data_IF_158679110504
#
_entry.id   IF_158679110504
#
_cell.length_a   1.000
_cell.length_b   1.000
_cell.length_c   1.000
_cell.angle_alpha   90.00
_cell.angle_beta   90.00
_cell.angle_gamma   90.00
#
_symmetry.space_group_name_H-M   'P 1'
#
loop_
_entity.id
_entity.type
_entity.pdbx_description
1 polymer ?
#
# COMPACT_ATOMS: atom_id res chain seq x y z
N UNK A 1 38.48 3.00 62.04
CA UNK A 1 38.58 3.69 60.68
C UNK A 1 38.55 2.53 59.93
N UNK A 2 38.14 1.74 58.96
CA UNK A 2 38.05 1.75 57.77
C UNK A 2 38.09 0.35 56.72
N UNK A 3 37.04 0.01 56.75
CA UNK A 3 36.72 -1.46 56.33
C UNK A 3 36.25 -1.57 54.83
N UNK A 4 37.47 -1.58 54.19
CA UNK A 4 37.31 -1.61 52.06
C UNK A 4 37.24 -2.97 51.54
N UNK A 5 35.69 -3.06 51.44
CA UNK A 5 35.20 -4.35 50.63
C UNK A 5 36.02 -3.84 49.24
N UNK A 6 36.34 -5.21 48.70
CA UNK A 6 36.95 -5.37 46.93
C UNK A 6 35.06 -6.86 46.47
N UNK A 7 34.94 -6.08 45.71
CA UNK A 7 33.60 -6.34 44.86
C UNK A 7 33.60 -7.70 44.40
N UNK A 8 32.48 -8.16 44.28
CA UNK A 8 31.89 -9.47 43.32
C UNK A 8 32.40 -9.17 41.95
N UNK A 9 32.97 -10.24 41.14
CA UNK A 9 33.08 -10.06 39.50
C UNK A 9 31.89 -10.27 39.16
N UNK A 10 30.66 -9.54 38.68
CA UNK A 10 29.66 -10.13 37.78
C UNK A 10 29.68 -10.33 36.05
N UNK A 11 29.70 -11.70 36.16
CA UNK A 11 30.02 -12.41 34.17
C UNK A 11 28.98 -11.46 33.58
N UNK A 12 29.19 -11.37 32.19
CA UNK A 12 27.81 -10.60 30.90
C UNK A 12 27.25 -11.84 30.79
N UNK A 13 25.98 -11.28 31.61
CA UNK A 13 24.77 -12.46 30.75
C UNK A 13 24.82 -12.30 28.95
N UNK A 14 24.70 -13.14 28.52
CA UNK A 14 24.52 -13.36 27.27
C UNK A 14 23.08 -13.20 27.24
N UNK A 15 22.88 -11.64 26.78
CA UNK A 15 21.11 -11.27 26.44
C UNK A 15 21.26 -12.11 25.22
N UNK A 16 19.94 -12.99 25.21
CA UNK A 16 19.13 -13.55 24.36
C UNK A 16 18.31 -12.49 23.23
N UNK A 17 18.94 -12.12 22.16
CA UNK A 17 17.99 -11.65 21.51
C UNK A 17 17.00 -12.24 21.32
N UNK A 18 15.42 -11.26 21.43
CA UNK A 18 13.48 -11.74 21.36
C UNK A 18 14.09 -11.90 19.55
N UNK A 19 13.55 -13.78 18.98
CA UNK A 19 13.00 -13.79 18.14
C UNK A 19 11.95 -12.10 17.11
N UNK A 20 12.18 -11.99 16.15
CA UNK A 20 11.44 -10.90 15.95
C UNK A 20 10.17 -11.46 15.70
N UNK A 21 9.25 -10.61 15.98
CA UNK A 21 7.86 -10.81 15.55
C UNK A 21 7.37 -10.48 14.26
N UNK A 22 6.94 -11.74 13.78
CA UNK A 22 6.60 -12.03 12.29
C UNK A 22 5.82 -10.64 11.64
N UNK A 23 6.84 -10.42 10.63
CA UNK A 23 6.45 -9.47 9.80
C UNK A 23 4.33 -9.78 9.45
N UNK A 24 3.67 -9.12 10.43
CA UNK A 24 2.27 -9.04 9.92
C UNK A 24 1.91 -8.37 8.39
N UNK A 25 1.81 -9.19 7.59
CA UNK A 25 1.85 -8.64 5.98
C UNK A 25 0.54 -7.74 6.00
N UNK A 26 1.03 -6.31 6.15
CA UNK A 26 -0.12 -5.55 6.51
C UNK A 26 -0.67 -5.40 4.48
N UNK A 27 -1.77 -5.58 4.95
CA UNK A 27 -2.79 -5.57 3.66
C UNK A 27 -2.54 -4.10 2.93
N UNK A 28 -2.24 -4.17 1.58
CA UNK A 28 -1.75 -3.03 0.82
C UNK A 28 -3.34 -1.80 0.80
N UNK A 29 -3.16 -0.77 0.72
CA UNK A 29 -3.84 0.30 0.81
C UNK A 29 -5.09 0.08 -0.33
N UNK A 30 -6.25 0.34 -0.44
CA UNK A 30 -7.21 0.54 -1.28
C UNK A 30 -7.09 1.51 -1.93
N UNK A 31 -6.65 1.24 -3.38
CA UNK A 31 -6.76 2.08 -4.57
C UNK A 31 -8.01 3.12 -4.81
N UNK A 32 -7.83 4.31 -3.70
CA UNK A 32 -9.04 5.34 -3.96
C UNK A 32 -9.45 5.84 -5.03
N UNK A 33 -8.12 6.21 -6.20
CA UNK A 33 -8.55 6.83 -7.29
C UNK A 33 -9.02 6.48 -8.39
N UNK A 34 -9.51 5.23 -8.21
CA UNK A 34 -10.08 4.42 -9.06
C UNK A 34 -11.19 3.41 -8.81
N UNK A 35 -12.80 2.62 -9.45
CA UNK A 35 -13.64 2.01 -8.98
C UNK A 35 -13.97 0.90 -10.27
N UNK A 36 -14.39 0.08 -10.58
CA UNK A 36 -14.89 -0.62 -11.48
C UNK A 36 -16.51 -0.53 -11.60
N UNK A 37 -17.16 0.21 -12.30
CA UNK A 37 -18.51 0.28 -12.41
C UNK A 37 -18.89 -1.10 -12.84
N UNK A 38 -20.48 -1.43 -12.12
CA UNK A 38 -20.72 -2.88 -12.35
C UNK A 38 -20.84 -3.30 -13.79
N UNK A 39 -20.87 -2.65 -14.52
CA UNK A 39 -20.36 -3.03 -16.33
C UNK A 39 -19.37 -3.09 -16.61
N UNK A 40 -18.39 -3.13 -15.93
CA UNK A 40 -16.49 -3.68 -15.95
C UNK A 40 -16.21 -1.74 -16.58
N UNK A 41 -16.71 -1.03 -16.50
CA UNK A 41 -15.88 0.08 -16.73
C UNK A 41 -15.26 0.81 -15.79
N UNK A 42 -14.01 1.53 -16.05
CA UNK A 42 -13.33 1.93 -15.16
C UNK A 42 -13.62 3.60 -14.90
N UNK A 43 -14.17 3.68 -13.51
CA UNK A 43 -14.33 5.02 -13.74
C UNK A 43 -13.61 5.77 -12.42
N UNK A 44 -13.80 7.26 -12.76
CA UNK A 44 -12.78 8.24 -11.53
C UNK A 44 -13.59 8.18 -9.99
N UNK A 45 -13.09 7.59 -9.12
CA UNK A 45 -13.71 7.83 -7.68
C UNK A 45 -14.38 9.42 -7.38
N UNK A 46 -13.49 10.24 -7.74
CA UNK A 46 -13.94 11.53 -7.05
C UNK A 46 -15.42 11.57 -7.77
N UNK A 47 -15.24 11.65 -9.46
CA UNK A 47 -16.28 12.56 -10.11
C UNK A 47 -17.17 11.50 -10.58
N UNK A 48 -17.02 9.99 -10.21
CA UNK A 48 -18.06 9.16 -10.88
C UNK A 48 -18.07 8.74 -12.52
N UNK A 49 -17.56 9.83 -13.19
CA UNK A 49 -17.16 9.37 -14.40
C UNK A 49 -16.02 8.39 -15.10
N UNK A 50 -16.61 7.61 -16.27
CA UNK A 50 -16.03 7.00 -17.02
C UNK A 50 -14.23 7.37 -17.60
N UNK A 51 -13.62 6.78 -17.03
CA UNK A 51 -11.89 7.04 -17.56
C UNK A 51 -11.77 6.52 -18.90
N UNK A 52 -11.38 6.96 -20.11
CA UNK A 52 -10.53 6.80 -21.01
C UNK A 52 -9.63 6.42 -21.00
N UNK A 53 -9.57 5.45 -21.41
CA UNK A 53 -8.00 4.52 -21.52
C UNK A 53 -7.45 5.29 -22.91
N UNK A 54 -5.60 5.93 -22.07
CA UNK A 54 -4.90 6.17 -23.09
C UNK A 54 -3.66 5.59 -23.94
N UNK A 55 -3.33 3.94 -23.11
CA UNK A 55 -2.29 3.63 -23.64
C UNK A 55 -1.63 2.66 -21.96
N UNK A 56 -1.25 1.86 -22.80
CA UNK A 56 0.08 0.95 -21.58
C UNK A 56 1.31 1.72 -21.40
N UNK A 57 2.01 1.95 -20.70
CA UNK A 57 3.45 2.40 -20.53
C UNK A 57 4.22 0.68 -20.26
N UNK A 58 5.16 -0.18 -21.55
CA UNK A 58 6.13 -0.65 -20.72
C UNK A 58 5.17 -1.63 -20.75
N UNK A 59 3.99 -2.24 -20.98
CA UNK A 59 3.36 -3.09 -21.03
C UNK A 59 2.90 -3.89 -19.54
N UNK A 60 3.63 -2.33 -18.63
CA UNK A 60 2.97 -3.11 -16.57
C UNK A 60 2.21 -1.61 -16.42
N UNK A 61 2.36 -0.76 -17.04
CA UNK A 61 1.25 0.54 -16.59
C UNK A 61 0.15 0.68 -17.72
N UNK A 62 -0.83 1.17 -17.17
CA UNK A 62 -2.57 1.16 -17.63
C UNK A 62 -2.65 3.20 -17.73
N UNK A 63 -2.41 3.80 -18.65
CA UNK A 63 -2.41 5.14 -18.43
C UNK A 63 -4.44 5.17 -18.85
N UNK A 64 -5.22 6.38 -17.90
CA UNK A 64 -6.41 6.72 -18.18
C UNK A 64 -6.49 8.17 -17.90
N UNK A 65 -7.56 9.18 -18.47
CA UNK A 65 -7.91 10.21 -18.82
C UNK A 65 -9.00 10.73 -18.20
N UNK A 66 -9.44 11.46 -17.11
CA UNK A 66 -10.59 11.85 -16.90
C UNK A 66 -11.33 13.40 -17.50
N UNK A 67 -11.76 13.02 -18.58
CA UNK A 67 -12.36 14.23 -19.11
C UNK A 67 -13.08 15.51 -18.46
N UNK A 68 -13.81 14.93 -17.03
CA UNK A 68 -14.04 16.13 -16.52
C UNK A 68 -13.33 16.77 -15.23
N UNK A 69 -12.45 15.98 -14.82
CA UNK A 69 -11.57 16.37 -13.98
C UNK A 69 -10.12 16.92 -14.15
N UNK A 70 -9.81 16.43 -15.83
CA UNK A 70 -8.69 17.02 -16.37
C UNK A 70 -7.40 16.76 -15.61
N UNK A 71 -7.43 15.12 -15.62
CA UNK A 71 -6.49 14.41 -14.47
C UNK A 71 -6.14 12.83 -14.98
N UNK A 72 -4.77 12.51 -15.47
CA UNK A 72 -4.22 11.72 -15.63
C UNK A 72 -4.34 10.73 -14.39
N UNK A 73 -5.15 9.29 -14.46
CA UNK A 73 -4.70 8.30 -13.97
C UNK A 73 -3.98 7.20 -14.04
N UNK A 74 -2.96 6.98 -13.76
CA UNK A 74 -1.50 5.58 -14.12
C UNK A 74 -1.72 4.89 -12.84
N UNK A 75 -2.23 3.99 -13.66
CA UNK A 75 -2.16 1.98 -12.80
C UNK A 75 -1.31 1.27 -13.20
N UNK A 76 -0.38 0.50 -12.44
CA UNK A 76 -0.02 -0.43 -12.40
C UNK A 76 -1.01 -1.86 -12.78
N UNK A 77 -0.77 -2.80 -13.71
CA UNK A 77 -1.58 -4.32 -14.46
C UNK A 77 -1.70 -4.91 -12.88
N UNK A 78 -1.20 -5.09 -12.19
CA UNK A 78 -0.57 -5.69 -11.04
C UNK A 78 -2.10 -5.44 -9.64
N UNK A 79 -2.58 -4.53 -9.60
CA UNK A 79 -3.12 -3.66 -9.38
C UNK A 79 -4.97 -3.71 -9.52
N UNK A 80 -4.96 -4.22 -10.88
CA UNK A 80 -6.48 -4.13 -11.45
C UNK A 80 -7.46 -4.78 -10.54
N UNK A 81 -7.25 -6.49 -10.28
CA UNK A 81 -7.90 -7.19 -9.62
C UNK A 81 -8.33 -6.42 -7.81
N UNK A 82 -7.41 -5.52 -7.17
CA UNK A 82 -7.54 -4.72 -6.19
C UNK A 82 -8.85 -3.89 -6.44
N UNK A 83 -9.00 -3.11 -7.68
CA UNK A 83 -9.77 -2.04 -7.95
C UNK A 83 -11.07 -2.35 -7.47
N UNK A 84 -12.32 -1.70 -6.25
CA UNK A 84 -13.28 -1.86 -5.85
C UNK A 84 -14.38 -1.81 -6.62
N UNK A 85 -15.20 -2.58 -6.77
CA UNK A 85 -16.73 -2.50 -7.72
C UNK A 85 -17.87 -1.97 -7.09
N UNK A 86 -18.09 -1.08 -7.61
CA UNK A 86 -19.31 -0.01 -7.23
C UNK A 86 -20.78 0.47 -7.85
N UNK A 87 -21.58 0.72 -7.65
CA UNK A 87 -22.87 1.18 -8.70
C UNK A 87 -22.73 2.17 -9.62
N UNK A 88 -21.56 3.28 -9.07
CA UNK A 88 -20.94 4.40 -9.67
C UNK A 88 -21.54 5.27 -8.79
N UNK A 89 -21.67 6.88 -8.53
CA UNK A 89 -21.78 7.39 -7.53
C UNK A 89 -22.59 8.19 -8.43
#
# INVERSE_FOLDING_TARGET
>A
MGAKQRGAKTAPGRLLRPAGSGASRSEPPAIVSVFFHTDGTICHSWCGRPLEFHGSRGGLELDFFCTRCIEHVTLPQSVLSRIPVGPGM
#
